data_IF_570826120425
#
_entry.id   IF_570826120425
#
_cell.length_a   1.000
_cell.length_b   1.000
_cell.length_c   1.000
_cell.angle_alpha   90.00
_cell.angle_beta   90.00
_cell.angle_gamma   90.00
#
_symmetry.space_group_name_H-M   'P 1'
#
loop_
_entity.id
_entity.type
_entity.pdbx_description
1 polymer ?
#
# COMPACT_ATOMS: atom_id res chain seq x y z
N UNK A 1 7.93 3.71 -35.49
CA UNK A 1 7.15 2.53 -35.02
C UNK A 1 7.54 1.99 -33.48
N UNK A 2 8.75 1.90 -33.49
CA UNK A 2 9.42 1.44 -32.23
C UNK A 2 9.78 2.59 -31.38
N UNK A 3 10.07 3.58 -31.80
CA UNK A 3 9.95 4.91 -30.81
C UNK A 3 8.72 5.22 -30.08
N UNK A 4 7.76 5.63 -31.12
CA UNK A 4 6.61 5.39 -30.78
C UNK A 4 5.78 4.82 -29.39
N UNK A 5 6.28 3.61 -29.98
CA UNK A 5 5.75 2.24 -28.60
C UNK A 5 6.58 2.51 -27.77
N UNK A 6 7.52 3.13 -27.71
CA UNK A 6 8.79 3.12 -26.63
C UNK A 6 8.37 4.65 -25.45
N UNK A 7 8.07 5.38 -26.11
CA UNK A 7 7.20 6.71 -25.68
C UNK A 7 6.05 6.35 -24.84
N UNK A 8 5.30 5.48 -25.58
CA UNK A 8 4.05 5.49 -25.13
C UNK A 8 3.93 4.85 -23.70
N UNK A 9 5.01 3.80 -23.68
CA UNK A 9 5.05 2.92 -22.50
C UNK A 9 5.90 3.81 -21.73
N UNK A 10 6.77 4.33 -21.54
CA UNK A 10 7.66 5.20 -20.75
C UNK A 10 6.28 6.47 -20.36
N UNK A 11 5.20 7.25 -21.39
CA UNK A 11 4.29 7.73 -20.53
C UNK A 11 3.40 6.95 -19.50
N UNK A 12 2.98 5.62 -19.90
CA UNK A 12 2.24 4.85 -18.93
C UNK A 12 2.76 4.55 -17.73
N UNK A 13 3.93 4.45 -17.62
CA UNK A 13 4.98 4.15 -16.61
C UNK A 13 4.58 5.24 -15.61
N UNK A 14 4.84 6.56 -16.25
CA UNK A 14 4.57 7.81 -15.35
C UNK A 14 2.95 7.83 -14.90
N UNK A 15 2.19 6.98 -15.53
CA UNK A 15 1.02 7.33 -15.14
C UNK A 15 0.93 6.16 -13.89
N UNK A 16 1.22 5.28 -14.04
CA UNK A 16 1.26 3.81 -13.04
C UNK A 16 1.69 5.10 -11.47
N UNK A 17 2.79 5.76 -11.88
CA UNK A 17 3.80 5.59 -10.79
C UNK A 17 2.81 7.15 -9.77
N UNK A 18 2.47 7.56 -10.54
CA UNK A 18 1.38 8.69 -10.02
C UNK A 18 0.27 7.95 -9.28
N UNK A 19 -0.37 6.72 -9.74
CA UNK A 19 -1.24 5.78 -8.92
C UNK A 19 -0.83 5.27 -8.25
N UNK A 20 0.25 5.09 -7.71
CA UNK A 20 0.95 4.42 -6.21
C UNK A 20 1.57 3.02 -7.35
N UNK A 21 2.18 2.82 -8.47
CA UNK A 21 2.34 1.38 -9.06
C UNK A 21 3.60 2.11 -9.83
N UNK A 22 4.74 2.02 -9.12
CA UNK A 22 5.99 2.05 -9.73
C UNK A 22 6.77 0.92 -10.86
N UNK A 23 6.83 0.55 -12.10
CA UNK A 23 7.07 -0.35 -12.69
C UNK A 23 8.94 0.11 -13.34
N UNK A 24 9.70 -1.05 -12.64
CA UNK A 24 11.09 -1.00 -12.54
C UNK A 24 11.63 -2.07 -14.01
N UNK A 25 12.34 -1.68 -15.30
CA UNK A 25 12.58 -2.77 -16.13
C UNK A 25 14.06 -3.50 -15.76
N UNK A 26 14.08 -4.64 -15.28
CA UNK A 26 15.40 -5.34 -14.55
C UNK A 26 15.70 -6.12 -16.04
N UNK A 27 15.61 -6.50 -16.72
CA UNK A 27 16.07 -6.53 -18.31
C UNK A 27 15.81 -6.85 -19.29
N UNK A 28 16.05 -6.45 -20.53
CA UNK A 28 15.84 -6.34 -21.94
C UNK A 28 15.80 -7.00 -22.92
N UNK A 29 15.46 -7.24 -24.28
CA UNK A 29 16.11 -8.39 -25.02
C UNK A 29 17.00 -7.38 -25.56
N UNK A 30 17.74 -7.92 -27.06
CA UNK A 30 18.92 -7.47 -27.19
C UNK A 30 17.98 -6.39 -28.81
N UNK A 31 16.99 -6.24 -28.71
CA UNK A 31 15.78 -5.16 -29.60
C UNK A 31 15.56 -4.29 -28.35
N UNK A 32 15.59 -4.04 -26.93
CA UNK A 32 15.20 -3.31 -26.27
C UNK A 32 13.88 -3.06 -25.59
N UNK A 33 13.36 -4.45 -26.06
CA UNK A 33 11.76 -4.73 -24.97
C UNK A 33 12.43 -5.48 -23.77
N UNK A 34 11.30 -4.37 -23.13
CA UNK A 34 11.60 -5.38 -21.64
C UNK A 34 10.64 -6.94 -21.44
N UNK A 35 11.88 -7.60 -21.18
CA UNK A 35 12.09 -9.21 -20.79
C UNK A 35 11.41 -9.50 -19.39
N UNK A 36 12.33 -8.43 -18.17
CA UNK A 36 11.76 -8.83 -16.79
C UNK A 36 11.46 -7.49 -16.34
N UNK A 37 10.61 -7.32 -15.68
CA UNK A 37 10.15 -6.39 -14.77
C UNK A 37 9.75 -6.30 -13.78
N UNK A 38 9.96 -5.34 -12.74
CA UNK A 38 9.84 -5.40 -11.00
C UNK A 38 8.22 -4.37 -10.86
N UNK A 39 6.93 -4.83 -10.57
CA UNK A 39 5.74 -4.37 -10.21
C UNK A 39 5.79 -4.52 -8.65
N UNK A 40 6.32 -2.64 -7.91
CA UNK A 40 5.81 -2.47 -7.11
C UNK A 40 4.85 -1.81 -6.64
N UNK A 41 3.86 -2.01 -5.79
CA UNK A 41 2.81 -0.87 -5.25
C UNK A 41 3.79 -0.02 -4.23
N UNK A 42 3.58 1.38 -4.18
CA UNK A 42 4.71 2.27 -3.51
C UNK A 42 3.37 3.00 -2.41
N UNK A 43 2.21 3.15 -3.14
CA UNK A 43 1.44 4.17 -2.46
C UNK A 43 0.05 2.90 -2.79
N UNK A 44 -0.53 2.87 -1.38
CA UNK A 44 -2.12 2.96 -1.46
C UNK A 44 -3.04 4.09 -1.77
N UNK A 45 -3.86 4.34 -2.17
CA UNK A 45 -4.80 5.30 -2.95
C UNK A 45 -6.16 4.65 -3.24
N UNK A 46 -6.74 5.27 -2.49
CA UNK A 46 -8.24 5.15 -2.72
C UNK A 46 -8.67 4.11 -2.02
N UNK A 47 -7.78 3.24 -0.59
CA UNK A 47 -7.94 2.33 0.02
C UNK A 47 -7.50 1.07 -0.92
N UNK A 48 -7.05 1.09 -2.17
CA UNK A 48 -7.19 -0.23 -2.73
C UNK A 48 -5.37 -0.63 -3.02
N UNK A 49 -5.15 -2.16 -1.90
CA UNK A 49 -3.96 -2.70 -1.76
C UNK A 49 -4.10 -3.73 -2.44
N UNK A 50 -2.97 -3.66 -3.73
CA UNK A 50 -3.40 -5.10 -5.11
C UNK A 50 -2.29 -6.14 -4.21
N UNK A 51 -3.08 -7.23 -4.85
CA UNK A 51 -2.23 -8.10 -4.51
C UNK A 51 -1.02 -8.50 -5.49
N UNK A 52 -0.72 -10.07 -5.33
CA UNK A 52 0.77 -10.41 -6.57
C UNK A 52 0.05 -10.29 -8.18
N UNK A 53 -0.82 -11.23 -7.72
CA UNK A 53 -2.05 -11.16 -9.41
C UNK A 53 -2.37 -9.60 -9.84
N UNK A 54 -2.89 -9.20 -9.10
CA UNK A 54 -3.20 -7.83 -9.51
C UNK A 54 -2.27 -7.37 -10.43
N UNK A 55 -1.06 -7.02 -9.75
CA UNK A 55 0.62 -6.56 -9.92
C UNK A 55 0.85 -6.85 -11.29
N UNK A 56 0.52 -8.32 -11.12
CA UNK A 56 1.19 -8.90 -12.73
C UNK A 56 0.51 -8.56 -13.88
N UNK A 57 -0.98 -8.51 -13.69
CA UNK A 57 -1.90 -8.18 -14.37
C UNK A 57 -1.75 -7.06 -14.90
N UNK A 58 -1.56 -5.75 -14.40
CA UNK A 58 -0.63 -4.58 -14.54
C UNK A 58 0.50 -4.19 -15.05
N UNK A 59 1.28 -5.11 -14.69
CA UNK A 59 2.51 -5.00 -15.86
C UNK A 59 2.34 -5.80 -17.05
N UNK A 60 1.49 -6.73 -16.78
CA UNK A 60 1.63 -7.41 -18.41
C UNK A 60 0.47 -6.58 -19.26
N UNK A 61 -0.55 -6.10 -18.65
CA UNK A 61 -1.64 -4.69 -19.29
C UNK A 61 -0.28 -4.05 -20.23
N UNK A 62 0.21 -3.43 -19.46
CA UNK A 62 1.37 -2.36 -19.79
C UNK A 62 2.50 -3.05 -21.04
N UNK A 63 3.32 -4.10 -20.71
CA UNK A 63 4.74 -4.88 -21.15
C UNK A 63 3.76 -5.56 -21.89
N UNK A 64 2.73 -6.23 -22.04
CA UNK A 64 2.68 -7.50 -22.66
C UNK A 64 2.66 -8.92 -22.37
N UNK A 65 1.93 -9.79 -22.47
CA UNK A 65 1.66 -10.72 -21.86
C UNK A 65 3.24 -12.12 -21.74
N UNK A 66 4.34 -11.68 -22.63
CA UNK A 66 5.58 -12.16 -22.98
C UNK A 66 6.40 -12.07 -21.88
N UNK A 67 6.29 -10.91 -20.77
CA UNK A 67 6.88 -10.18 -19.68
C UNK A 67 7.06 -11.28 -18.71
N UNK A 68 8.45 -11.15 -17.77
CA UNK A 68 8.37 -11.58 -16.51
C UNK A 68 8.23 -10.82 -15.72
N UNK A 69 7.00 -10.91 -14.75
CA UNK A 69 6.99 -9.86 -13.53
C UNK A 69 7.14 -10.36 -12.50
N UNK A 70 7.93 -9.71 -11.32
CA UNK A 70 8.25 -10.22 -10.31
C UNK A 70 7.12 -9.23 -9.15
N UNK A 71 6.10 -9.26 -8.66
CA UNK A 71 5.34 -8.41 -7.97
C UNK A 71 5.97 -8.09 -6.61
N UNK A 72 5.68 -7.45 -5.99
CA UNK A 72 6.16 -6.87 -4.65
C UNK A 72 4.96 -5.55 -4.27
N UNK A 73 4.32 -6.66 -3.37
CA UNK A 73 2.98 -5.88 -2.55
C UNK A 73 3.26 -5.12 -1.44
N UNK A 74 2.52 -3.71 -1.71
CA UNK A 74 2.74 -2.98 -1.00
C UNK A 74 3.13 -3.34 0.65
N UNK A 75 3.89 -2.96 1.41
CA UNK A 75 4.42 -2.70 2.69
C UNK A 75 4.13 -1.88 3.58
N UNK A 76 2.98 -2.19 4.32
CA UNK A 76 2.83 -1.46 5.37
C UNK A 76 3.29 -1.25 6.66
N UNK A 77 4.53 0.17 7.08
CA UNK A 77 5.28 0.17 7.97
C UNK A 77 4.46 1.30 8.68
N UNK A 78 4.25 -0.03 10.15
CA UNK A 78 2.99 1.06 11.20
C UNK A 78 3.71 0.73 12.23
N UNK A 79 5.34 0.95 12.39
CA UNK A 79 5.97 1.10 13.68
C UNK A 79 6.28 2.71 14.26
N UNK A 80 5.51 3.53 13.76
CA UNK A 80 5.63 4.94 13.96
C UNK A 80 4.32 5.27 14.76
N UNK A 81 3.64 4.35 14.64
CA UNK A 81 2.13 4.52 15.46
C UNK A 81 2.18 3.54 16.58
N UNK A 82 2.01 4.72 17.35
CA UNK A 82 2.04 4.61 19.21
C UNK A 82 0.95 5.14 19.82
N UNK A 83 0.83 4.96 20.72
CA UNK A 83 -0.50 5.23 22.06
C UNK A 83 -0.54 6.88 21.77
N UNK A 84 0.19 7.46 21.49
CA UNK A 84 0.48 8.87 21.47
C UNK A 84 -0.21 10.00 20.06
N UNK A 85 0.18 9.00 19.19
CA UNK A 85 -0.10 8.70 17.49
C UNK A 85 -1.63 8.94 17.60
N UNK A 86 -1.94 7.41 17.69
CA UNK A 86 -3.73 7.08 18.58
C UNK A 86 -4.20 8.68 19.36
N UNK A 87 -3.87 8.94 20.28
CA UNK A 87 -4.45 9.98 21.25
C UNK A 87 -4.65 11.08 20.15
N UNK A 88 -3.67 11.95 19.50
CA UNK A 88 -3.88 13.15 19.02
C UNK A 88 -4.37 12.92 17.13
N UNK A 89 -4.68 11.70 16.96
CA UNK A 89 -5.29 11.29 15.66
C UNK A 89 -7.11 11.14 16.27
N UNK A 90 -7.17 10.99 17.36
CA UNK A 90 -8.35 10.82 17.81
C UNK A 90 -9.17 12.19 18.28
N UNK A 91 -8.37 13.02 18.81
CA UNK A 91 -8.63 14.75 18.71
C UNK A 91 -8.77 15.41 17.92
N UNK A 92 -7.70 15.10 16.86
CA UNK A 92 -7.91 15.74 15.69
C UNK A 92 -9.30 15.27 14.98
N UNK A 93 -9.61 14.13 15.16
CA UNK A 93 -10.89 13.64 14.30
C UNK A 93 -12.61 13.78 15.06
N UNK A 94 -12.15 13.93 16.64
CA UNK A 94 -13.32 14.19 17.42
C UNK A 94 -13.77 12.62 17.73
N UNK A 95 -13.15 11.44 17.37
CA UNK A 95 -12.88 10.09 18.12
C UNK A 95 -13.09 10.01 19.29
N UNK A 96 -14.22 9.79 19.80
CA UNK A 96 -14.34 9.43 21.51
C UNK A 96 -13.62 7.47 21.36
N UNK A 97 -13.33 7.47 22.85
CA UNK A 97 -13.18 5.75 23.29
C UNK A 97 -14.38 4.67 22.84
N UNK A 98 -15.62 5.54 23.11
CA UNK A 98 -17.23 5.11 22.65
C UNK A 98 -17.02 4.41 21.24
N UNK A 99 -16.78 5.43 20.48
CA UNK A 99 -17.17 5.25 19.01
C UNK A 99 -15.59 4.23 18.78
N UNK A 100 -14.86 4.23 19.12
CA UNK A 100 -14.07 3.12 18.86
C UNK A 100 -14.29 1.98 19.26
N UNK A 101 -14.95 1.48 20.49
CA UNK A 101 -15.68 0.55 20.54
C UNK A 101 -17.06 0.40 19.89
N UNK A 102 -17.64 0.88 19.61
CA UNK A 102 -18.96 1.23 18.34
C UNK A 102 -18.39 0.33 17.41
N UNK A 103 -17.75 1.21 16.66
CA UNK A 103 -17.22 0.88 14.94
C UNK A 103 -16.19 0.22 14.86
N UNK A 104 -15.41 -0.33 15.78
CA UNK A 104 -14.10 -1.79 15.64
C UNK A 104 -14.41 -2.66 16.20
N UNK A 105 -15.67 -2.84 17.38
CA UNK A 105 -15.81 -4.03 18.06
C UNK A 105 -14.48 -3.98 19.00
N UNK A 106 -13.55 -3.33 19.22
CA UNK A 106 -12.59 -3.76 20.30
C UNK A 106 -13.43 -4.10 22.12
N UNK A 107 -12.98 -4.34 22.47
CA UNK A 107 -13.74 -4.40 24.13
C UNK A 107 -12.77 -3.29 24.69
N UNK A 108 -14.25 -2.92 25.65
CA UNK A 108 -13.86 -1.73 26.64
C UNK A 108 -12.34 -1.87 27.34
N UNK A 109 -12.16 -3.26 28.21
CA UNK A 109 -11.24 -3.59 28.94
C UNK A 109 -9.92 -3.63 28.17
N UNK A 110 -10.17 -3.56 26.79
CA UNK A 110 -8.89 -3.93 26.44
C UNK A 110 -8.45 -2.01 25.70
N UNK A 111 -8.84 -1.76 25.79
CA UNK A 111 -8.71 -0.21 25.34
C UNK A 111 -8.17 0.39 26.38
N UNK A 112 -9.18 -0.02 27.38
CA UNK A 112 -9.03 1.29 29.27
C UNK A 112 -7.58 0.22 29.55
N UNK A 113 -6.88 -0.59 29.41
CA UNK A 113 -5.77 -1.47 29.35
C UNK A 113 -4.69 -0.62 28.60
N UNK A 114 -4.97 -0.41 27.41
CA UNK A 114 -4.12 0.82 26.03
C UNK A 114 -3.38 1.34 26.44
N UNK A 115 -5.14 2.45 27.46
CA UNK A 115 -4.79 4.06 27.57
C UNK A 115 -4.27 4.33 28.26
N UNK A 116 -4.08 3.03 29.54
CA UNK A 116 -3.38 3.12 30.81
C UNK A 116 -1.87 2.90 30.83
N UNK A 117 -1.49 2.15 29.45
CA UNK A 117 -0.16 1.68 29.08
C UNK A 117 0.49 0.54 29.47
N UNK A 118 -0.74 -0.13 30.22
CA UNK A 118 -0.55 -1.47 30.75
C UNK A 118 -0.50 -2.99 29.62
N UNK A 119 -0.53 -2.41 28.82
CA UNK A 119 -0.01 -3.75 27.30
C UNK A 119 0.26 -2.51 26.45
N UNK A 120 1.07 -2.97 25.55
CA UNK A 120 1.21 -2.43 24.59
C UNK A 120 0.41 -2.71 23.01
N UNK A 121 0.91 -2.17 21.63
CA UNK A 121 0.79 -2.21 20.50
C UNK A 121 0.65 -3.56 19.94
N UNK A 122 0.24 -4.68 19.60
CA UNK A 122 0.81 -4.96 18.61
C UNK A 122 0.97 -4.72 17.35
N UNK A 123 1.25 -5.58 15.92
CA UNK A 123 1.69 -5.12 14.65
C UNK A 123 0.39 -4.87 14.12
N UNK A 124 -0.86 -6.45 13.98
CA UNK A 124 -1.97 -5.97 14.18
C UNK A 124 -2.71 -4.78 14.07
N UNK A 125 -2.73 -4.88 15.85
CA UNK A 125 -3.60 -3.73 15.83
C UNK A 125 -3.17 -2.11 15.90
N UNK A 126 -1.91 -1.85 15.26
CA UNK A 126 -1.38 -0.73 14.74
C UNK A 126 -1.68 -1.22 13.48
N UNK A 127 -1.83 -1.72 12.59
CA UNK A 127 -2.38 -1.67 11.68
C UNK A 127 -3.98 -1.51 11.29
N UNK A 128 -4.61 -1.78 12.07
CA UNK A 128 -6.45 -1.61 12.30
C UNK A 128 -6.22 -0.24 12.77
N UNK A 129 -5.57 0.52 13.56
CA UNK A 129 -5.93 1.95 13.33
C UNK A 129 -5.44 2.62 12.81
N UNK A 130 -4.26 2.23 11.99
CA UNK A 130 -3.51 2.97 10.67
C UNK A 130 -5.06 3.17 9.68
N UNK A 131 -5.87 2.10 9.52
CA UNK A 131 -6.76 1.84 8.39
C UNK A 131 -8.13 2.33 9.15
N UNK A 132 -8.29 2.01 10.32
CA UNK A 132 -9.25 3.23 10.93
C UNK A 132 -9.68 4.81 11.06
N UNK A 133 -8.16 5.27 10.91
CA UNK A 133 -7.97 6.89 11.07
C UNK A 133 -7.69 6.77 9.37
N UNK A 134 -7.74 6.54 9.13
CA UNK A 134 -7.32 7.00 7.34
C UNK A 134 -8.82 8.00 6.53
#
# INVERSE_FOLDING_TARGET
MESNKAQQVQREIGWYKASGIEFKILDSNPKGFPKKVLATQTKVINGYMLNQKQLVERAKGLFGTEVKVIPSVHSLDVNGIDLDWIVDKMKDLGIKRKDLIKQTGLDKTYLSRLFSEQIGLSTPMRALFHFYFQ
#
